data_IF_007562132557
#
_entry.id   IF_007562132557
#
_cell.length_a   1.000
_cell.length_b   1.000
_cell.length_c   1.000
_cell.angle_alpha   90.00
_cell.angle_beta   90.00
_cell.angle_gamma   90.00
#
_symmetry.space_group_name_H-M   'P 1'
#
loop_
_entity.id
_entity.type
_entity.pdbx_description
1 polymer ?
#
# COMPACT_ATOMS: atom_id res chain seq x y z
N UNK A 1 6.76 11.28 -21.74
CA UNK A 1 6.76 10.71 -20.62
C UNK A 1 6.10 9.50 -20.59
N UNK A 2 6.34 8.79 -19.74
CA UNK A 2 5.51 7.30 -19.96
C UNK A 2 4.75 7.78 -18.67
N UNK A 3 3.33 7.81 -19.02
CA UNK A 3 1.65 7.67 -17.78
C UNK A 3 2.44 6.99 -16.98
N UNK A 4 2.23 7.28 -15.48
CA UNK A 4 2.37 6.90 -14.43
C UNK A 4 0.76 6.24 -13.56
N UNK A 5 0.19 5.20 -14.69
CA UNK A 5 -1.29 5.06 -14.92
C UNK A 5 -1.27 3.52 -13.66
N UNK A 6 -0.37 2.77 -13.96
CA UNK A 6 -0.45 1.84 -13.00
C UNK A 6 0.00 1.86 -11.59
N UNK A 7 -0.93 1.08 -10.86
CA UNK A 7 -0.21 0.91 -9.22
C UNK A 7 0.88 0.22 -9.07
N UNK A 8 1.52 0.24 -7.91
CA UNK A 8 2.91 -0.32 -7.29
C UNK A 8 2.74 -0.54 -5.70
N UNK A 9 3.73 -1.79 -5.87
CA UNK A 9 3.68 -1.91 -3.90
C UNK A 9 5.22 -2.43 -3.57
N UNK A 10 5.46 -2.13 -2.28
CA UNK A 10 6.85 -2.32 -2.20
C UNK A 10 6.63 -1.90 -0.61
N UNK A 11 7.46 -3.04 0.17
CA UNK A 11 7.73 -2.87 1.28
C UNK A 11 8.55 -1.62 2.12
N UNK A 12 8.09 -0.84 2.56
CA UNK A 12 7.98 0.55 2.86
C UNK A 12 9.16 0.37 4.43
N UNK A 13 9.35 -0.81 5.33
CA UNK A 13 10.51 -1.01 5.97
C UNK A 13 11.42 -1.71 5.53
N UNK A 14 12.59 -1.39 6.70
CA UNK A 14 13.70 -2.97 6.16
C UNK A 14 13.38 -3.73 6.30
N UNK A 15 13.68 -4.77 5.60
CA UNK A 15 13.33 -6.74 6.31
C UNK A 15 13.73 -7.23 6.85
N UNK A 16 13.64 -7.60 7.75
CA UNK A 16 13.94 -8.38 9.34
C UNK A 16 12.91 -8.50 10.22
N UNK A 17 13.76 -8.16 11.19
CA UNK A 17 12.88 -8.18 12.54
C UNK A 17 12.47 -6.88 13.18
N UNK A 18 11.62 -6.04 12.65
CA UNK A 18 10.79 -4.95 13.29
C UNK A 18 9.46 -5.60 13.93
N UNK A 19 9.04 -5.55 15.15
CA UNK A 19 7.60 -5.09 15.50
C UNK A 19 6.62 -5.02 14.36
N UNK A 20 6.95 -3.79 13.45
CA UNK A 20 6.08 -3.44 12.60
C UNK A 20 6.60 -3.53 11.41
N UNK A 21 6.01 -3.95 10.09
CA UNK A 21 6.27 -3.63 8.93
C UNK A 21 5.22 -3.17 8.15
N UNK A 22 5.49 -2.26 6.98
CA UNK A 22 4.56 -1.06 6.26
C UNK A 22 4.98 -1.81 4.34
N UNK A 23 3.89 -1.74 4.64
CA UNK A 23 3.75 -1.76 2.80
C UNK A 23 2.97 -0.87 2.32
N UNK A 24 3.62 -0.25 0.99
CA UNK A 24 3.08 0.99 0.63
C UNK A 24 2.60 0.42 -0.74
N UNK A 25 1.12 1.37 -1.14
CA UNK A 25 1.08 0.96 -2.09
C UNK A 25 0.34 2.76 -2.99
N UNK A 26 0.42 2.77 -4.24
CA UNK A 26 0.43 4.26 -5.24
C UNK A 26 -0.05 3.69 -6.26
N UNK A 27 -0.84 4.68 -6.57
CA UNK A 27 -1.48 4.47 -7.84
C UNK A 27 -2.57 4.88 -7.90
N UNK A 28 -3.66 4.78 -9.33
CA UNK A 28 -4.83 5.09 -9.64
C UNK A 28 -6.01 3.82 -8.98
N UNK A 29 -5.68 2.73 -8.74
CA UNK A 29 -6.18 1.58 -8.60
C UNK A 29 -6.93 1.56 -7.22
N UNK A 30 -5.80 2.33 -6.21
CA UNK A 30 -5.70 2.37 -4.71
C UNK A 30 -7.22 2.58 -4.20
N UNK A 31 -8.24 3.66 -4.22
CA UNK A 31 -9.59 3.44 -3.95
C UNK A 31 -10.46 2.35 -3.86
N UNK A 32 -10.24 1.62 -5.31
CA UNK A 32 -10.73 0.35 -5.38
C UNK A 32 -10.24 -0.54 -4.76
N UNK A 33 -9.06 -0.63 -4.70
CA UNK A 33 -8.17 -1.76 -3.83
C UNK A 33 -8.65 -1.70 -2.60
N UNK A 34 -8.72 -0.64 -1.64
CA UNK A 34 -9.12 -0.40 -0.68
C UNK A 34 -10.87 -1.16 -0.27
N UNK A 35 -12.17 -0.70 -1.01
CA UNK A 35 -13.04 -0.80 -1.48
C UNK A 35 -13.08 -2.76 -1.48
N UNK A 36 -11.89 -2.95 -2.34
CA UNK A 36 -11.84 -4.48 -2.48
C UNK A 36 -11.73 -5.11 -1.04
N UNK A 37 -10.49 -4.89 -0.41
CA UNK A 37 -10.01 -5.19 0.84
C UNK A 37 -10.97 -5.00 2.17
N UNK A 38 -11.71 -3.85 2.47
CA UNK A 38 -11.37 -3.12 3.40
C UNK A 38 -13.14 -3.34 3.46
N UNK A 39 -14.22 -2.90 2.84
CA UNK A 39 -15.07 -2.57 2.08
C UNK A 39 -15.68 -1.07 2.77
N UNK A 40 -14.75 -0.67 2.08
CA UNK A 40 -14.45 1.34 2.53
C UNK A 40 -12.97 1.59 1.78
N UNK A 41 -13.65 3.09 1.48
CA UNK A 41 -12.18 3.93 1.52
C UNK A 41 -12.27 4.72 2.64
N UNK A 42 -11.36 4.41 3.42
CA UNK A 42 -11.23 5.53 4.74
C UNK A 42 -10.92 6.97 5.00
N UNK A 43 -11.80 7.54 5.58
CA UNK A 43 -11.26 8.85 5.73
C UNK A 43 -9.55 8.81 5.60
N UNK A 44 -9.17 10.05 4.63
CA UNK A 44 -7.82 10.53 4.67
C UNK A 44 -7.04 10.77 5.80
N UNK A 45 -5.90 9.99 6.01
CA UNK A 45 -5.04 10.89 6.91
C UNK A 45 -5.03 10.06 8.38
N UNK A 46 -6.05 9.17 8.23
CA UNK A 46 -6.96 9.04 9.77
C UNK A 46 -6.13 7.37 9.97
N UNK A 47 -5.73 7.05 11.05
CA UNK A 47 -5.38 5.61 11.51
C UNK A 47 -6.48 4.71 11.63
N UNK A 48 -6.70 3.86 10.88
CA UNK A 48 -8.13 2.57 11.12
C UNK A 48 -7.31 1.17 11.18
N UNK A 49 -7.79 1.08 12.68
CA UNK A 49 -7.73 -0.72 12.53
C UNK A 49 -8.36 -1.72 11.84
N UNK A 50 -7.53 -2.73 11.06
CA UNK A 50 -7.90 -3.08 10.13
C UNK A 50 -7.78 -5.08 9.90
N UNK A 51 -8.27 -5.77 9.82
CA UNK A 51 -8.47 -7.25 9.58
C UNK A 51 -7.88 -7.39 7.70
N UNK A 52 -6.61 -7.68 7.38
CA UNK A 52 -6.14 -8.05 6.08
C UNK A 52 -6.46 -10.10 6.04
N UNK A 53 -7.09 -9.79 4.87
CA UNK A 53 -7.57 -11.62 4.47
C UNK A 53 -7.11 -11.30 3.20
N UNK A 54 -6.77 -12.85 2.98
CA UNK A 54 -6.88 -13.43 1.55
C UNK A 54 -8.29 -13.15 0.70
N UNK A 55 -8.17 -13.19 -0.55
CA UNK A 55 -9.43 -13.62 -1.01
C UNK A 55 -10.49 -14.74 -0.66
N UNK A 56 -9.88 -15.66 0.17
CA UNK A 56 -11.19 -16.62 0.67
C UNK A 56 -11.57 -16.59 1.74
N UNK A 57 -10.85 -15.35 2.82
CA UNK A 57 -11.10 -15.01 4.26
C UNK A 57 -10.37 -15.74 5.16
N UNK A 58 -9.32 -16.24 4.66
CA UNK A 58 -8.08 -16.49 5.69
C UNK A 58 -7.40 -15.48 6.08
N UNK A 59 -7.18 -15.54 7.60
CA UNK A 59 -6.49 -14.21 8.10
C UNK A 59 -5.12 -14.13 7.05
N UNK A 60 -4.58 -12.96 7.04
CA UNK A 60 -2.81 -12.35 6.85
C UNK A 60 -2.41 -11.76 8.18
N UNK A 61 -3.08 -10.95 8.61
CA UNK A 61 -2.49 -9.86 9.60
C UNK A 61 -3.86 -9.25 9.77
N UNK A 62 -3.42 -8.39 11.03
CA UNK A 62 -4.44 -6.96 10.97
C UNK A 62 -3.23 -5.95 11.43
N UNK A 63 -3.81 -4.62 11.42
CA UNK A 63 -2.83 -3.55 11.84
C UNK A 63 -3.54 -2.42 11.34
N UNK A 64 -2.95 -0.96 11.02
CA UNK A 64 -3.29 0.06 10.60
C UNK A 64 -2.94 0.18 9.54
N UNK A 65 -4.51 1.05 9.30
CA UNK A 65 -4.21 1.38 7.63
C UNK A 65 -4.18 2.99 7.77
N UNK A 66 -3.75 3.19 6.61
CA UNK A 66 -3.68 4.70 6.60
C UNK A 66 -3.86 5.04 5.08
N UNK A 67 -4.43 5.95 4.69
CA UNK A 67 -4.90 6.41 3.15
C UNK A 67 -4.84 7.51 2.95
N UNK A 68 -4.21 7.85 1.97
CA UNK A 68 -3.85 9.28 1.44
C UNK A 68 -4.57 10.06 0.61
N UNK A 69 -5.39 10.76 -0.20
CA UNK A 69 -5.69 11.06 -1.23
C UNK A 69 -5.24 12.10 -2.03
N UNK A 70 -4.76 11.28 -3.47
CA UNK A 70 -4.63 12.66 -3.97
C UNK A 70 -4.63 13.69 -4.23
N UNK A 71 -3.81 14.92 -4.49
CA UNK A 71 -2.32 14.87 -4.42
C UNK A 71 -1.86 14.68 -3.02
N UNK A 72 -2.36 14.55 -2.07
CA UNK A 72 -1.88 15.23 -0.29
C UNK A 72 -1.18 13.52 -0.25
N UNK A 73 -0.56 13.59 -0.57
CA UNK A 73 0.89 11.73 -0.79
C UNK A 73 1.53 12.03 -0.86
N UNK A 74 2.83 11.16 -0.51
CA UNK A 74 4.61 11.14 -0.99
C UNK A 74 4.96 11.39 -2.13
N UNK A 75 3.84 10.37 -2.99
CA UNK A 75 4.08 10.03 -4.75
C UNK A 75 2.97 11.47 -5.30
N UNK A 76 2.24 11.90 -4.67
CA UNK A 76 1.43 12.87 -5.41
C UNK A 76 -0.28 11.96 -6.14
N UNK A 77 -0.04 10.74 -5.31
CA UNK A 77 -1.04 9.94 -6.45
C UNK A 77 -2.06 9.29 -4.78
N UNK A 78 -2.90 8.78 -5.24
CA UNK A 78 -3.78 7.86 -4.12
C UNK A 78 -2.44 6.26 -3.56
N UNK A 79 -2.55 6.92 -2.40
CA UNK A 79 -1.90 6.07 -1.77
C UNK A 79 -2.43 5.45 -0.30
N UNK A 80 -1.58 4.12 -0.04
CA UNK A 80 -2.14 3.63 1.12
C UNK A 80 -1.05 2.65 1.88
N UNK A 81 -0.95 2.83 3.17
CA UNK A 81 -0.11 2.20 3.82
C UNK A 81 -0.85 1.34 5.04
N UNK A 82 -0.12 -0.52 4.94
CA UNK A 82 -0.55 -1.22 5.72
C UNK A 82 0.54 -1.50 7.03
N UNK A 83 0.23 -1.42 8.28
CA UNK A 83 1.22 -1.08 9.26
C UNK A 83 0.94 -2.49 9.79
N UNK A 84 1.49 -3.49 9.17
CA UNK A 84 0.80 -5.36 10.06
C UNK A 84 2.33 -5.14 11.49
N UNK A 85 2.16 -7.07 11.49
CA UNK A 85 3.29 -7.38 11.79
C UNK A 85 4.48 -7.22 11.02
N UNK A 86 6.12 -7.18 11.27
CA UNK A 86 7.03 -7.29 10.01
C UNK A 86 7.86 -8.35 10.18
N UNK A 87 7.16 -9.48 10.49
CA UNK A 87 7.95 -11.15 9.71
C UNK A 87 7.34 -10.91 8.33
N UNK A 88 8.44 -11.69 7.86
CA UNK A 88 8.81 -11.72 6.69
C UNK A 88 8.16 -12.58 5.65
N UNK A 89 7.16 -13.36 6.17
CA UNK A 89 6.28 -14.09 5.45
C UNK A 89 4.93 -13.45 5.59
N UNK A 90 4.53 -12.73 6.74
CA UNK A 90 3.48 -11.78 6.33
C UNK A 90 3.65 -10.46 5.79
N UNK A 91 4.58 -9.97 5.82
CA UNK A 91 5.01 -8.95 4.73
C UNK A 91 4.54 -9.39 2.85
N UNK A 92 5.57 -10.71 3.29
CA UNK A 92 5.16 -11.27 1.48
C UNK A 92 3.74 -11.81 1.11
N UNK A 93 2.87 -12.25 1.99
CA UNK A 93 1.55 -12.34 1.96
C UNK A 93 0.83 -11.32 1.91
N UNK A 94 0.72 -10.45 2.23
CA UNK A 94 0.25 -8.86 2.32
C UNK A 94 0.63 -8.12 0.54
N UNK A 95 1.54 -8.35 0.61
CA UNK A 95 2.29 -7.90 -0.79
C UNK A 95 1.66 -8.64 -1.86
N UNK A 96 1.77 -9.99 -2.08
CA UNK A 96 0.66 -10.83 -2.89
C UNK A 96 -0.74 -10.81 -3.18
N UNK A 97 -1.36 -10.25 -1.80
CA UNK A 97 -2.55 -10.05 -1.72
C UNK A 97 -2.89 -8.78 -2.47
N UNK A 98 -1.60 -7.88 -2.28
CA UNK A 98 -1.96 -6.23 -2.98
C UNK A 98 -1.89 -6.40 -4.72
N UNK A 99 -0.56 -7.31 -4.89
CA UNK A 99 -0.70 -7.61 -5.94
C UNK A 99 -2.13 -8.28 -7.05
N UNK A 100 -2.42 -8.99 -6.25
CA UNK A 100 -3.34 -10.30 -6.97
C UNK A 100 -4.82 -8.83 -6.91
N UNK A 101 -4.76 -7.70 -6.28
CA UNK A 101 -5.67 -7.01 -6.47
C UNK A 101 -5.20 -5.74 -7.44
N UNK A 102 -3.97 -6.23 -8.29
CA UNK A 102 -3.68 -4.77 -9.48
C UNK A 102 -2.90 -4.47 -9.26
N UNK A 103 -2.17 -4.21 -8.03
CA UNK A 103 -1.13 -3.68 -8.01
C UNK A 103 0.55 -4.22 -8.41
N UNK A 104 1.40 -4.00 -9.15
CA UNK A 104 2.90 -4.77 -9.57
C UNK A 104 3.83 -3.71 -8.61
N UNK A 105 4.75 -5.19 -8.40
CA UNK A 105 5.69 -4.61 -7.53
C UNK A 105 6.94 -3.26 -8.20
N UNK A 106 6.65 -2.54 -7.14
CA UNK A 106 7.71 -1.21 -7.31
C UNK A 106 8.93 -1.83 -7.75
N UNK A 107 9.86 -1.09 -8.44
CA UNK A 107 11.28 -0.56 -9.31
C UNK A 107 11.47 0.05 -8.42
N UNK A 108 13.48 0.11 -8.15
CA UNK A 108 14.24 0.53 -6.93
C UNK A 108 13.73 2.14 -7.61
N UNK A 109 13.60 2.38 -6.02
CA UNK A 109 13.76 4.07 -6.71
C UNK A 109 12.10 4.79 -7.13
N UNK A 110 11.20 4.15 -7.33
CA UNK A 110 10.00 3.94 -8.27
C UNK A 110 8.70 5.05 -7.27
N UNK A 111 8.72 5.20 -6.02
CA UNK A 111 8.24 5.58 -5.24
C UNK A 111 8.49 7.40 -5.72
N UNK A 112 10.01 7.85 -4.72
CA UNK A 112 10.48 8.50 -5.13
C UNK A 112 10.47 9.26 -6.32
N UNK A 113 10.91 8.24 -7.34
CA UNK A 113 10.46 9.20 -9.26
C UNK A 113 8.97 9.64 -9.16
N UNK A 114 8.21 8.87 -8.55
CA UNK A 114 6.91 9.36 -8.88
C UNK A 114 6.30 10.71 -8.07
N UNK A 115 6.97 10.59 -6.88
CA UNK A 115 7.08 12.00 -6.30
C UNK A 115 7.75 13.47 -6.90
N UNK A 116 8.76 12.95 -7.88
CA UNK A 116 9.30 14.09 -8.24
C UNK A 116 8.56 14.10 -9.64
N UNK A 117 8.29 13.37 -9.95
CA UNK A 117 7.44 13.77 -11.33
C UNK A 117 6.68 14.63 -11.27
N UNK A 118 5.46 14.59 -9.88
CA UNK A 118 4.55 15.00 -9.43
C UNK A 118 4.11 16.24 -8.52
N UNK A 119 5.59 16.37 -8.52
CA UNK A 119 6.15 17.99 -7.54
C UNK A 119 6.19 17.91 -6.09
N UNK A 120 6.67 16.20 -5.65
CA UNK A 120 6.16 16.37 -4.36
C UNK A 120 7.46 16.50 -3.72
N UNK A 121 8.44 16.43 -4.39
CA UNK A 121 10.43 16.18 -4.03
C UNK A 121 10.71 17.97 -4.62
#
# INVERSE_FOLDING_TARGET
MIPEDDTIVALATPPGRGGVGIVRVSGPAVPRMLQALFGVVPAPRRARFVHLDEADGTPIDHGLLLYFAAPRSFTGEHVFEFQGHGGPVVMQLAIERFMGLGARLAEPGEFSRRAFLNDRL
#
